data_IF_239831680499
#
_entry.id   IF_239831680499
#
_cell.length_a   1.000
_cell.length_b   1.000
_cell.length_c   1.000
_cell.angle_alpha   90.00
_cell.angle_beta   90.00
_cell.angle_gamma   90.00
#
_symmetry.space_group_name_H-M   'P 1'
#
loop_
_entity.id
_entity.type
_entity.pdbx_description
1 polymer ?
#
# COMPACT_ATOMS: atom_id res chain seq x y z
N UNK A 1 -15.69 5.57 -19.54
CA UNK A 1 -14.77 5.17 -19.13
C UNK A 1 -14.40 4.66 -17.20
N UNK A 2 -14.82 3.59 -17.24
CA UNK A 2 -14.83 3.16 -15.53
C UNK A 2 -13.49 3.63 -15.03
N UNK A 3 -13.03 4.75 -15.00
CA UNK A 3 -12.21 5.35 -14.00
C UNK A 3 -12.82 5.34 -12.73
N UNK A 4 -13.07 4.19 -12.05
CA UNK A 4 -13.41 4.01 -10.70
C UNK A 4 -12.13 4.82 -10.06
N UNK A 5 -12.43 6.11 -8.60
CA UNK A 5 -11.17 6.32 -8.42
C UNK A 5 -10.67 5.01 -7.26
N UNK A 6 -9.38 5.12 -7.89
CA UNK A 6 -8.66 4.34 -6.59
C UNK A 6 -8.71 4.75 -5.23
N UNK A 7 -8.66 3.65 -4.44
CA UNK A 7 -9.19 4.61 -2.83
C UNK A 7 -8.63 3.42 -2.22
N UNK A 8 -8.40 3.48 -1.28
CA UNK A 8 -7.83 2.67 -0.10
C UNK A 8 -8.70 1.62 0.24
N UNK A 9 -9.73 1.67 0.70
CA UNK A 9 -10.34 0.29 1.11
C UNK A 9 -10.62 -0.43 -0.08
N UNK A 10 -10.90 0.04 -1.16
CA UNK A 10 -10.95 -0.96 -2.14
C UNK A 10 -10.17 -1.47 -3.18
N UNK A 11 -8.75 -0.72 -3.15
CA UNK A 11 -7.61 -1.34 -4.03
C UNK A 11 -6.78 -1.02 -3.17
N UNK A 12 -6.67 -0.39 -1.81
CA UNK A 12 -4.97 -0.70 -1.27
C UNK A 12 -5.27 -1.33 0.27
N UNK A 13 -5.97 -1.66 0.77
CA UNK A 13 -6.12 -2.05 1.98
C UNK A 13 -6.09 -3.82 1.55
N UNK A 14 -6.96 -4.54 0.55
CA UNK A 14 -6.77 -6.00 0.33
C UNK A 14 -5.26 -6.34 -0.63
N UNK A 15 -4.51 -5.56 -0.70
CA UNK A 15 -2.76 -5.49 -1.00
C UNK A 15 -2.27 -6.09 0.00
N UNK A 16 -2.54 -4.91 1.37
CA UNK A 16 -1.76 -5.98 2.28
C UNK A 16 -2.28 -7.07 3.37
N UNK A 17 -1.77 -8.21 2.96
CA UNK A 17 -2.25 -9.24 3.84
C UNK A 17 -2.16 -9.41 5.21
N UNK A 18 -2.97 -9.91 5.76
CA UNK A 18 -3.07 -10.25 7.60
C UNK A 18 -1.88 -10.41 7.69
N UNK A 19 -0.80 -11.38 6.92
CA UNK A 19 0.63 -11.48 7.58
C UNK A 19 1.24 -10.01 7.51
N UNK A 20 1.25 -9.35 6.30
CA UNK A 20 1.76 -7.99 6.00
C UNK A 20 1.91 -6.97 7.30
N UNK A 21 0.51 -6.94 7.57
CA UNK A 21 -0.14 -6.17 8.75
C UNK A 21 0.81 -7.03 10.11
N UNK A 22 0.35 -7.82 10.26
CA UNK A 22 0.79 -8.28 11.69
C UNK A 22 2.40 -8.26 12.03
N UNK A 23 3.32 -8.20 10.41
CA UNK A 23 4.40 -7.99 10.53
C UNK A 23 4.81 -6.24 11.26
N UNK A 24 4.24 -5.40 10.42
CA UNK A 24 4.49 -4.39 10.67
C UNK A 24 3.14 -3.25 11.36
N UNK A 25 2.79 -4.01 12.26
CA UNK A 25 1.83 -3.35 13.26
C UNK A 25 2.55 -3.29 14.45
N UNK A 26 4.08 -3.53 14.61
CA UNK A 26 4.80 -2.41 15.54
C UNK A 26 5.48 -1.43 15.41
N UNK A 27 5.43 -0.94 14.15
CA UNK A 27 5.30 0.29 13.72
C UNK A 27 4.44 1.37 12.88
N UNK A 28 3.67 0.86 12.08
CA UNK A 28 2.20 1.65 11.65
C UNK A 28 1.14 0.49 11.33
N UNK A 29 0.02 0.68 11.56
CA UNK A 29 -0.96 0.23 11.07
C UNK A 29 -0.92 0.02 9.15
N UNK A 30 -1.12 -0.88 8.95
CA UNK A 30 -1.48 -1.27 7.42
C UNK A 30 -2.91 -1.01 6.89
N UNK A 31 -3.90 -1.38 7.38
CA UNK A 31 -5.28 -1.26 7.19
C UNK A 31 -5.61 -0.09 7.74
N UNK A 32 -4.83 0.71 8.71
CA UNK A 32 -5.43 2.75 8.65
C UNK A 32 -4.88 2.80 7.56
N UNK A 33 -6.00 4.12 6.91
CA UNK A 33 -5.43 4.69 5.96
C UNK A 33 -5.18 6.36 6.20
N UNK A 34 -5.28 6.46 7.68
CA UNK A 34 -4.23 7.55 7.86
C UNK A 34 -2.55 7.54 8.16
N UNK A 35 -2.66 5.95 8.73
CA UNK A 35 -1.15 5.25 9.06
C UNK A 35 -0.47 5.44 7.44
N UNK A 36 -1.54 4.79 6.96
CA UNK A 36 -0.87 4.06 5.44
C UNK A 36 -0.60 5.61 4.26
N UNK A 37 -1.39 6.43 4.51
CA UNK A 37 -0.99 7.77 3.90
C UNK A 37 -0.09 8.35 4.20
N UNK A 38 0.03 8.63 5.53
CA UNK A 38 1.35 9.49 6.15
C UNK A 38 2.96 8.66 5.94
N UNK A 39 2.55 7.44 5.75
CA UNK A 39 4.32 6.67 5.11
C UNK A 39 4.03 6.24 3.82
N UNK A 40 3.38 6.90 3.20
CA UNK A 40 3.00 6.46 1.62
C UNK A 40 4.15 6.41 0.83
N UNK A 41 5.24 7.70 0.67
CA UNK A 41 6.48 7.30 0.11
C UNK A 41 7.45 6.58 1.02
N UNK A 42 7.22 6.12 2.16
CA UNK A 42 8.41 5.37 2.66
C UNK A 42 7.84 3.94 2.17
N UNK A 43 6.61 3.55 2.41
CA UNK A 43 6.01 2.30 1.85
C UNK A 43 6.50 1.70 0.50
N UNK A 44 6.25 3.29 -0.67
CA UNK A 44 6.43 2.68 -2.18
C UNK A 44 7.89 2.92 -2.29
N UNK A 45 8.54 3.56 -1.78
CA UNK A 45 10.40 3.03 -1.78
C UNK A 45 10.31 1.78 -1.35
N UNK A 46 10.52 1.12 -0.05
CA UNK A 46 10.18 -0.02 0.25
C UNK A 46 9.85 -1.53 -0.81
N UNK A 47 8.62 -1.27 -1.17
CA UNK A 47 7.98 -1.93 -2.47
C UNK A 47 8.32 -2.12 -3.76
N UNK A 48 9.05 -0.72 -4.38
CA UNK A 48 9.87 -1.00 -5.39
C UNK A 48 11.49 -1.46 -5.29
N UNK A 49 12.11 -1.38 -3.68
CA UNK A 49 13.28 -1.86 -3.22
C UNK A 49 12.59 -3.61 -3.66
N UNK A 50 11.57 -3.83 -3.15
CA UNK A 50 11.60 -5.57 -3.21
C UNK A 50 11.69 -5.86 -1.67
N UNK A 51 12.20 -4.89 -0.90
CA UNK A 51 12.21 -5.31 0.53
C UNK A 51 11.20 -5.14 1.56
N UNK A 52 10.03 -4.56 0.91
CA UNK A 52 8.68 -5.37 1.03
C UNK A 52 7.69 -5.84 0.39
N UNK A 53 6.86 -6.44 1.26
CA UNK A 53 6.45 -7.55 2.29
C UNK A 53 7.74 -8.25 2.95
N UNK A 54 8.39 -8.76 3.96
CA UNK A 54 9.11 -9.44 4.60
C UNK A 54 9.19 -10.93 3.88
N UNK A 55 8.33 -11.26 3.40
CA UNK A 55 7.76 -12.68 2.66
C UNK A 55 7.88 -12.99 1.47
N UNK A 56 7.64 -11.68 0.73
CA UNK A 56 8.42 -12.04 -0.73
C UNK A 56 7.99 -10.08 -1.65
N UNK A 57 8.37 -10.01 -2.29
CA UNK A 57 8.14 -8.25 -3.03
C UNK A 57 6.81 -9.00 -3.56
N UNK A 58 6.03 -7.46 -3.33
CA UNK A 58 4.60 -7.63 -4.55
C UNK A 58 5.25 -7.47 -6.23
N UNK A 59 4.02 -7.86 -6.94
CA UNK A 59 4.17 -8.23 -8.28
C UNK A 59 4.15 -6.51 -8.62
N UNK A 60 4.94 -6.26 -9.89
CA UNK A 60 5.06 -4.74 -10.08
C UNK A 60 3.54 -4.04 -10.65
N UNK A 61 2.51 -4.78 -11.02
CA UNK A 61 1.17 -4.62 -10.94
C UNK A 61 0.69 -4.40 -9.90
N UNK A 62 1.05 -4.43 -8.76
CA UNK A 62 0.39 -3.89 -7.24
C UNK A 62 1.35 -3.10 -6.62
N UNK A 63 2.44 -2.67 -6.89
CA UNK A 63 3.50 -1.65 -6.70
C UNK A 63 2.42 -0.58 -7.71
N UNK A 64 2.65 -0.69 -9.10
CA UNK A 64 1.65 0.24 -9.84
C UNK A 64 0.69 0.97 -9.07
N UNK A 65 -0.39 -0.37 -8.44
CA UNK A 65 -1.59 0.88 -8.11
C UNK A 65 -1.19 0.99 -6.73
N UNK A 66 -0.45 0.56 -6.50
CA UNK A 66 -0.09 1.55 -4.78
C UNK A 66 0.52 2.77 -5.28
N UNK A 67 1.23 3.46 -6.25
CA UNK A 67 1.61 4.14 -6.73
C UNK A 67 0.80 5.04 -7.29
N UNK A 68 -0.46 4.79 -7.76
CA UNK A 68 -1.13 5.39 -8.65
C UNK A 68 -2.46 6.11 -7.47
N UNK A 69 -2.19 5.08 -6.39
CA UNK A 69 -3.37 6.04 -5.14
C UNK A 69 -2.42 7.08 -4.33
N UNK A 70 -1.29 6.48 -4.38
CA UNK A 70 -0.04 7.90 -3.66
C UNK A 70 0.00 9.00 -5.05
N UNK A 71 -0.20 9.01 -6.18
CA UNK A 71 0.13 10.12 -6.68
C UNK A 71 -1.23 10.68 -7.16
N UNK A 72 -2.33 10.15 -6.81
CA UNK A 72 -3.68 10.99 -6.72
C UNK A 72 -3.98 11.49 -5.30
N UNK A 73 -3.13 11.69 -4.48
CA UNK A 73 -2.79 12.30 -3.31
C UNK A 73 -3.64 11.77 -1.76
N UNK A 74 -3.84 9.92 -1.98
CA UNK A 74 -4.33 9.23 -1.14
C UNK A 74 -5.79 8.67 -0.58
N UNK A 75 -6.31 9.19 -1.73
CA UNK A 75 -7.69 9.07 -1.34
C UNK A 75 -8.52 7.86 -0.33
N UNK A 76 -9.47 8.21 0.34
CA UNK A 76 -9.89 6.99 1.33
C UNK A 76 -10.69 6.16 0.23
#
# INVERSE_FOLDING_TARGET
MNDQPISFEQHIKPLFRERDHQSMKWAFDLWSHDDVARNSDAILGRLRDGTMPCDGAWADEQVAVFQSWVEAGTPA
#
